data_IF_989667667881
#
_entry.id   IF_989667667881
#
_cell.length_a   1.000
_cell.length_b   1.000
_cell.length_c   1.000
_cell.angle_alpha   90.00
_cell.angle_beta   90.00
_cell.angle_gamma   90.00
#
_symmetry.space_group_name_H-M   'P 1'
#
loop_
_entity.id
_entity.type
_entity.pdbx_description
1 polymer ?
#
# COMPACT_ATOMS: atom_id res chain seq x y z
N UNK A 1 -18.37 4.12 -18.78
CA UNK A 1 -17.48 4.43 -17.83
C UNK A 1 -17.64 3.83 -16.26
N UNK A 2 -16.21 2.77 -16.19
CA UNK A 2 -16.50 2.20 -14.65
C UNK A 2 -16.23 3.66 -14.16
N UNK A 3 -16.82 3.87 -12.78
CA UNK A 3 -16.16 4.28 -11.64
C UNK A 3 -15.18 3.95 -10.77
N UNK A 4 -14.01 4.15 -11.11
CA UNK A 4 -13.08 3.66 -10.16
C UNK A 4 -12.68 5.08 -9.42
N UNK A 5 -12.55 4.26 -7.92
CA UNK A 5 -12.21 4.93 -6.80
C UNK A 5 -10.75 4.24 -6.46
N UNK A 6 -10.02 5.00 -6.05
CA UNK A 6 -8.75 5.18 -5.47
C UNK A 6 -8.01 5.27 -4.41
N UNK A 7 -7.88 4.48 -3.51
CA UNK A 7 -7.44 4.54 -1.92
C UNK A 7 -5.76 4.43 -1.61
N UNK A 8 -5.47 5.90 -1.28
CA UNK A 8 -4.36 5.56 -0.96
C UNK A 8 -4.01 6.49 0.48
N UNK A 9 -3.08 6.63 1.37
CA UNK A 9 -3.21 7.24 2.74
C UNK A 9 -2.41 8.28 2.29
N UNK A 10 -2.77 9.41 2.38
CA UNK A 10 -1.93 10.85 2.35
C UNK A 10 -0.28 10.73 3.36
N UNK A 11 -0.71 10.24 4.59
CA UNK A 11 0.72 9.90 5.41
C UNK A 11 1.77 9.06 4.11
N UNK A 12 1.19 8.37 3.32
CA UNK A 12 2.76 7.59 2.40
C UNK A 12 3.42 8.95 2.07
N UNK A 13 2.89 9.66 1.10
CA UNK A 13 3.77 11.44 0.48
C UNK A 13 4.00 11.48 1.41
N UNK A 14 3.48 12.31 2.80
CA UNK A 14 4.62 12.94 3.73
C UNK A 14 5.83 11.99 3.88
N UNK A 15 5.66 10.60 4.38
CA UNK A 15 6.87 9.90 4.70
C UNK A 15 7.97 9.96 3.68
N UNK A 16 7.46 10.00 1.96
CA UNK A 16 8.36 9.92 1.55
C UNK A 16 8.51 11.26 0.75
N UNK A 17 8.23 12.13 0.89
CA UNK A 17 8.69 13.74 0.56
C UNK A 17 9.91 14.08 1.68
N UNK A 18 9.75 13.60 2.73
CA UNK A 18 10.63 13.60 4.10
C UNK A 18 12.22 13.35 3.80
N UNK A 19 11.86 11.91 3.24
CA UNK A 19 12.99 11.21 2.81
C UNK A 19 13.99 11.82 1.74
N UNK A 20 12.74 12.39 0.77
CA UNK A 20 13.20 12.54 -0.63
C UNK A 20 14.30 14.16 -0.08
N UNK A 21 13.58 14.86 0.74
CA UNK A 21 14.37 16.41 1.48
C UNK A 21 15.70 15.83 2.09
N UNK A 22 15.63 15.10 3.19
CA UNK A 22 16.82 14.49 3.41
C UNK A 22 17.34 13.97 2.88
N UNK A 23 17.53 13.35 1.51
CA UNK A 23 18.63 12.94 0.78
C UNK A 23 19.31 13.90 -0.01
N UNK A 24 18.25 14.93 -0.45
CA UNK A 24 19.27 16.24 -0.95
C UNK A 24 19.72 16.90 0.12
N UNK A 25 19.35 17.13 1.17
CA UNK A 25 19.82 17.85 1.75
C UNK A 25 21.88 17.31 2.08
N UNK A 26 21.87 15.55 2.34
CA UNK A 26 23.00 15.11 2.78
C UNK A 26 23.51 15.15 1.31
N UNK A 27 22.92 15.00 0.09
CA UNK A 27 23.67 15.38 -1.01
C UNK A 27 24.23 16.50 -1.06
N UNK A 28 23.36 17.35 -0.87
CA UNK A 28 24.23 18.99 -0.83
C UNK A 28 25.00 19.28 -0.13
N UNK A 29 25.10 18.65 0.96
CA UNK A 29 26.17 18.36 2.11
C UNK A 29 27.29 18.19 2.06
N UNK A 30 27.36 16.47 1.05
CA UNK A 30 28.06 15.97 1.03
C UNK A 30 29.16 16.95 -0.18
N UNK A 31 28.98 17.88 -1.17
CA UNK A 31 29.85 18.81 -2.24
C UNK A 31 30.84 19.81 -1.19
N UNK A 32 30.34 19.98 0.12
CA UNK A 32 31.18 21.26 0.55
C UNK A 32 31.97 19.96 1.65
N UNK A 33 31.88 18.77 1.71
CA UNK A 33 32.98 18.44 2.98
C UNK A 33 33.27 16.85 2.85
N UNK A 34 33.31 16.27 1.27
CA UNK A 34 33.48 15.30 1.36
C UNK A 34 34.92 15.21 0.22
N UNK A 35 34.75 13.70 -0.16
CA UNK A 35 36.21 13.88 -1.85
C UNK A 35 34.87 13.41 -2.89
N UNK A 36 35.37 13.34 -3.98
CA UNK A 36 34.83 13.28 -5.34
C UNK A 36 33.75 12.04 -4.95
N UNK A 37 34.58 10.61 -4.85
CA UNK A 37 34.80 9.18 -4.01
C UNK A 37 33.67 9.23 -2.95
N UNK A 38 34.03 10.12 -2.21
CA UNK A 38 32.65 9.95 -0.74
C UNK A 38 30.82 10.87 -1.48
N UNK A 39 31.32 12.13 -3.02
CA UNK A 39 30.40 12.18 -2.70
C UNK A 39 29.18 11.32 -3.66
N UNK A 40 29.94 10.76 -4.34
CA UNK A 40 29.14 9.67 -5.68
C UNK A 40 29.20 8.47 -4.50
N UNK A 41 29.24 8.04 -3.76
CA UNK A 41 28.71 7.18 -2.81
C UNK A 41 27.59 7.74 -2.05
N UNK A 42 27.65 8.58 -1.31
CA UNK A 42 26.42 9.61 -1.15
C UNK A 42 25.18 9.39 -1.72
N UNK A 43 25.44 9.86 -3.38
CA UNK A 43 24.41 9.95 -4.04
C UNK A 43 24.46 8.78 -4.35
N UNK A 44 24.64 7.55 -4.60
CA UNK A 44 24.36 6.29 -4.62
C UNK A 44 23.68 5.63 -3.76
N UNK A 45 23.84 6.07 -2.22
CA UNK A 45 22.79 5.80 -1.38
C UNK A 45 21.98 6.44 -1.17
N UNK A 46 21.61 8.05 -1.40
CA UNK A 46 20.17 8.77 -1.46
C UNK A 46 19.74 8.36 -2.36
N UNK A 47 19.97 7.57 -3.40
CA UNK A 47 19.20 6.91 -4.66
C UNK A 47 18.77 5.77 -4.24
N UNK A 48 19.05 4.91 -3.84
CA UNK A 48 18.69 3.39 -3.00
C UNK A 48 17.75 3.73 -2.54
N UNK A 49 18.18 4.42 -1.21
CA UNK A 49 16.77 4.49 -0.13
C UNK A 49 15.61 5.22 -0.48
N UNK A 50 16.00 6.48 -1.50
CA UNK A 50 15.12 7.36 -2.30
C UNK A 50 13.98 6.55 -3.20
N UNK A 51 14.11 5.78 -3.93
CA UNK A 51 13.96 4.43 -4.86
C UNK A 51 13.48 3.15 -3.74
N UNK A 52 13.72 2.70 -2.53
CA UNK A 52 13.02 2.02 -1.83
C UNK A 52 12.04 2.12 -0.90
N UNK A 53 12.06 4.15 -0.82
CA UNK A 53 10.46 4.53 -0.19
C UNK A 53 9.55 4.81 -1.35
N UNK A 54 10.21 5.12 -2.31
CA UNK A 54 9.37 5.44 -3.63
C UNK A 54 8.39 4.35 -3.97
N UNK A 55 8.85 2.91 -4.16
CA UNK A 55 7.90 1.60 -4.04
C UNK A 55 7.27 1.44 -2.74
N UNK A 56 8.10 1.42 -1.62
CA UNK A 56 7.11 1.32 -0.51
C UNK A 56 5.86 1.97 0.44
N UNK A 57 6.16 3.38 -0.27
CA UNK A 57 4.83 4.39 -0.11
C UNK A 57 4.08 5.16 -1.27
N UNK A 58 5.12 5.34 -2.34
CA UNK A 58 4.66 5.85 -3.09
C UNK A 58 3.74 5.42 -3.99
N UNK A 59 4.35 3.98 -4.63
CA UNK A 59 3.42 3.37 -5.44
C UNK A 59 2.27 2.52 -5.09
N UNK A 60 2.02 1.98 -3.68
CA UNK A 60 1.19 1.12 -3.27
C UNK A 60 -0.06 1.35 -3.16
N UNK A 61 -0.71 1.47 -3.73
CA UNK A 61 -2.62 1.79 -3.88
C UNK A 61 -3.89 0.48 -3.67
N UNK A 62 -4.78 0.67 -3.24
CA UNK A 62 -6.04 -0.28 -3.78
C UNK A 62 -6.97 0.65 -4.79
N UNK A 63 -6.93 0.81 -5.50
CA UNK A 63 -8.13 0.56 -6.95
C UNK A 63 -9.28 -0.10 -6.83
N UNK A 64 -10.77 0.39 -6.40
CA UNK A 64 -12.03 0.21 -6.79
C UNK A 64 -12.43 0.15 -8.11
N UNK A 65 -13.29 -0.52 -8.62
CA UNK A 65 -14.04 -0.33 -9.74
C UNK A 65 -14.86 -1.48 -9.84
N UNK A 66 -15.98 -1.18 -11.05
CA UNK A 66 -17.53 -2.10 -10.62
C UNK A 66 -17.47 -2.90 -10.58
N UNK A 67 -16.48 -3.61 -11.68
CA UNK A 67 -16.07 -5.04 -11.77
C UNK A 67 -15.06 -5.90 -11.15
N UNK A 68 -14.70 -4.97 -9.86
CA UNK A 68 -13.58 -5.86 -9.10
C UNK A 68 -12.57 -4.58 -8.19
N UNK A 69 -11.75 -5.14 -8.32
CA UNK A 69 -10.26 -4.65 -7.12
C UNK A 69 -9.10 -4.88 -7.96
N UNK A 70 -8.13 -3.96 -7.96
CA UNK A 70 -6.68 -4.05 -8.23
C UNK A 70 -6.25 -3.78 -6.29
N UNK A 71 -5.26 -4.44 -6.28
CA UNK A 71 -4.67 -4.15 -5.14
C UNK A 71 -2.64 -3.70 -5.81
N UNK A 72 -2.20 -2.57 -5.80
CA UNK A 72 -0.97 -2.15 -6.53
C UNK A 72 -0.33 -1.95 -5.01
N UNK A 73 0.89 -3.33 -4.42
CA UNK A 73 2.04 -3.49 -3.57
C UNK A 73 3.22 -3.16 -4.34
N UNK A 74 4.32 -3.31 -3.52
CA UNK A 74 5.74 -2.86 -4.28
C UNK A 74 6.16 -3.19 -4.90
N UNK A 75 5.99 -4.55 -5.52
CA UNK A 75 6.67 -5.41 -6.68
C UNK A 75 5.29 -6.19 -7.36
N UNK A 76 4.34 -6.21 -6.81
CA UNK A 76 3.25 -6.93 -6.98
C UNK A 76 1.85 -6.21 -7.68
N UNK A 77 1.11 -6.58 -9.09
CA UNK A 77 -0.31 -6.13 -8.71
C UNK A 77 -1.10 -6.80 -9.18
N UNK A 78 -2.45 -7.16 -8.51
CA UNK A 78 -3.17 -7.80 -8.20
C UNK A 78 -4.82 -7.40 -8.19
N UNK A 79 -5.05 -7.96 -9.73
CA UNK A 79 -6.80 -7.29 -10.19
C UNK A 79 -7.50 -8.58 -9.87
N UNK A 80 -8.47 -8.43 -8.75
CA UNK A 80 -9.60 -9.69 -8.66
C UNK A 80 -10.95 -9.45 -9.04
N UNK A 81 -11.47 -9.89 -9.54
CA UNK A 81 -13.44 -9.41 -9.77
C UNK A 81 -14.04 -9.60 -8.49
N UNK A 82 -14.88 -8.99 -8.06
CA UNK A 82 -15.74 -9.32 -6.85
C UNK A 82 -16.59 -10.26 -6.53
N UNK A 83 -16.68 -11.14 -8.02
CA UNK A 83 -17.34 -12.64 -8.16
C UNK A 83 -16.33 -13.83 -7.17
N UNK A 84 -15.09 -13.42 -6.99
CA UNK A 84 -14.17 -14.40 -6.99
C UNK A 84 -13.42 -14.39 -5.35
N UNK A 85 -13.69 -13.48 -4.92
CA UNK A 85 -13.62 -12.46 -3.23
C UNK A 85 -14.61 -13.49 -2.22
N UNK A 86 -14.19 -14.35 -1.94
CA UNK A 86 -14.72 -14.90 -0.47
C UNK A 86 -14.84 -14.40 0.69
N UNK A 87 -13.59 -13.65 1.11
CA UNK A 87 -13.95 -12.59 2.39
C UNK A 87 -12.85 -11.20 2.21
N UNK A 88 -13.33 -10.35 3.17
CA UNK A 88 -12.77 -9.29 2.48
C UNK A 88 -12.74 -8.94 4.57
N UNK A 89 -11.73 -8.39 5.03
CA UNK A 89 -11.08 -7.93 5.86
C UNK A 89 -9.88 -7.51 6.35
N UNK A 90 -9.66 -6.98 7.40
CA UNK A 90 -8.14 -6.32 8.14
C UNK A 90 -7.57 -7.13 9.24
N UNK A 91 -6.29 -7.76 9.37
CA UNK A 91 -5.91 -7.87 10.45
C UNK A 91 -4.51 -7.01 10.70
N UNK A 92 -3.45 -7.36 9.97
CA UNK A 92 -2.03 -6.39 9.59
C UNK A 92 -2.51 -5.24 8.90
N UNK A 93 -3.06 -5.28 7.99
CA UNK A 93 -3.46 -4.43 6.86
C UNK A 93 -4.75 -5.41 6.49
N UNK A 94 -5.64 -4.37 5.49
CA UNK A 94 -6.57 -4.94 4.37
C UNK A 94 -5.93 -6.18 3.40
N UNK A 95 -6.94 -7.25 3.87
CA UNK A 95 -6.79 -8.36 2.45
C UNK A 95 -7.76 -8.86 2.51
N UNK A 96 -7.90 -9.49 1.23
CA UNK A 96 -9.13 -9.78 0.46
C UNK A 96 -8.78 -11.69 0.66
N UNK A 97 -9.82 -12.02 0.02
CA UNK A 97 -9.42 -13.77 0.55
C UNK A 97 -9.96 -14.32 -0.84
N UNK A 98 -9.31 -14.89 -1.57
CA UNK A 98 -9.86 -15.81 -3.03
C UNK A 98 -9.01 -17.15 -3.07
N UNK A 99 -9.90 -18.20 -3.33
CA UNK A 99 -9.56 -19.81 -3.60
C UNK A 99 -8.50 -19.90 -2.13
N UNK A 100 -8.72 -19.61 -1.17
CA UNK A 100 -8.20 -19.78 -0.09
C UNK A 100 -7.27 -19.08 0.70
N UNK A 101 -6.05 -18.21 -0.33
CA UNK A 101 -5.28 -17.21 -0.13
C UNK A 101 -5.53 -16.24 0.21
N UNK A 102 -5.19 -15.14 1.24
CA UNK A 102 -5.21 -14.03 1.56
C UNK A 102 -4.05 -13.26 1.07
N UNK A 103 -4.31 -12.20 -0.03
CA UNK A 103 -3.75 -11.18 -0.47
C UNK A 103 -3.82 -9.64 0.66
N UNK A 104 -2.55 -9.62 0.71
CA UNK A 104 -2.49 -8.28 1.51
C UNK A 104 -2.19 -6.65 1.02
N UNK A 105 -2.77 -5.88 0.98
CA UNK A 105 -2.85 -4.17 0.69
C UNK A 105 -1.67 -3.86 1.71
N UNK A 106 -0.51 -3.72 1.10
CA UNK A 106 0.05 -2.56 1.84
C UNK A 106 -0.33 -1.71 2.17
N UNK A 107 -0.76 -0.46 1.10
CA UNK A 107 -1.42 0.71 1.18
C UNK A 107 -2.32 0.67 2.26
N UNK A 108 -3.04 -0.03 2.57
CA UNK A 108 -4.31 -0.18 3.77
C UNK A 108 -3.96 -0.80 5.03
N UNK A 109 -2.42 -0.20 5.83
CA UNK A 109 -2.36 -0.91 6.95
C UNK A 109 -3.42 -0.65 8.09
N UNK A 110 -3.20 -1.73 9.18
CA UNK A 110 -4.04 -1.60 10.12
C UNK A 110 -3.02 -1.05 11.16
N UNK A 111 -4.07 -0.30 12.49
CA UNK A 111 -2.83 1.01 13.46
C UNK A 111 -2.67 -0.23 14.25
N UNK A 112 -1.10 -0.43 15.18
CA UNK A 112 -0.47 -0.77 15.83
C UNK A 112 -1.72 -1.10 17.00
N UNK A 113 -1.24 -2.33 17.89
CA UNK A 113 -2.30 -3.42 19.00
C UNK A 113 -2.83 -2.45 19.87
N UNK A 114 -1.93 -1.41 20.26
CA UNK A 114 -2.53 -0.46 21.00
C UNK A 114 -3.60 0.50 21.08
N UNK A 115 -3.71 0.47 19.54
CA UNK A 115 -5.08 1.31 19.01
C UNK A 115 -6.14 0.88 18.96
N UNK A 116 -6.66 -0.99 19.15
CA UNK A 116 -7.11 -1.57 19.67
C UNK A 116 -8.12 -1.64 20.83
N UNK A 117 -7.08 -0.81 21.82
CA UNK A 117 -7.30 -0.77 23.52
C UNK A 117 -8.51 0.57 23.64
N UNK A 118 -8.80 1.74 22.39
CA UNK A 118 -9.37 2.55 22.65
C UNK A 118 -10.39 3.06 21.45
N UNK A 119 -10.87 1.71 21.10
CA UNK A 119 -12.31 1.97 20.30
C UNK A 119 -13.83 2.04 21.28
N UNK A 120 -14.14 3.26 21.56
CA UNK A 120 -15.20 3.24 21.97
C UNK A 120 -16.07 2.59 21.34
N UNK A 121 -17.55 2.12 21.99
CA UNK A 121 -18.69 1.15 21.05
C UNK A 121 -19.70 2.54 20.88
N UNK A 122 -19.70 3.62 21.73
CA UNK A 122 -19.78 4.80 20.71
C UNK A 122 -18.94 4.93 19.40
N UNK A 123 -18.50 4.71 18.85
CA UNK A 123 -17.67 4.79 17.18
C UNK A 123 -18.49 4.10 16.51
N UNK A 124 -18.67 2.93 16.78
CA UNK A 124 -19.62 1.60 16.16
C UNK A 124 -20.76 2.24 16.08
N UNK A 125 -21.43 3.08 16.41
CA UNK A 125 -23.08 3.19 16.10
C UNK A 125 -23.10 3.80 14.83
N UNK A 126 -23.82 3.16 14.19
CA UNK A 126 -24.51 3.55 12.80
C UNK A 126 -23.51 2.92 11.66
N UNK A 127 -22.50 2.63 11.84
CA UNK A 127 -22.30 1.38 10.76
C UNK A 127 -23.05 0.10 11.02
N UNK A 128 -23.18 -0.60 9.60
CA UNK A 128 -24.13 -1.62 9.67
C UNK A 128 -22.74 -2.70 9.64
N UNK A 129 -22.17 -3.20 10.67
CA UNK A 129 -21.18 -4.16 10.52
C UNK A 129 -22.64 -5.41 10.90
N UNK A 130 -21.49 -6.81 10.76
CA UNK A 130 -22.30 -7.90 10.78
C UNK A 130 -21.67 -8.05 12.39
N UNK A 131 -21.40 -7.63 13.13
CA UNK A 131 -20.96 -8.02 14.38
C UNK A 131 -20.45 -7.04 15.08
N UNK A 132 -21.08 -6.51 15.88
CA UNK A 132 -20.74 -4.86 16.58
C UNK A 132 -19.70 -5.18 17.66
N UNK A 133 -19.90 -6.66 18.59
CA UNK A 133 -19.26 -7.19 19.56
C UNK A 133 -18.38 -7.82 19.01
N UNK A 134 -17.78 -8.11 18.21
CA UNK A 134 -15.99 -8.70 17.33
C UNK A 134 -15.82 -7.95 16.30
N UNK A 135 -15.34 -6.42 16.29
CA UNK A 135 -14.60 -6.16 15.83
C UNK A 135 -12.92 -6.14 15.32
N UNK A 136 -12.81 -6.48 14.17
CA UNK A 136 -10.80 -6.38 14.67
C UNK A 136 -10.34 -5.12 15.30
N UNK A 137 -9.54 -4.83 14.99
CA UNK A 137 -8.81 -3.30 15.65
C UNK A 137 -8.56 -2.45 14.02
N UNK A 138 -8.25 -3.18 13.23
CA UNK A 138 -8.07 -2.93 11.51
C UNK A 138 -9.11 -2.53 10.89
N UNK A 139 -10.74 -3.17 11.48
CA UNK A 139 -11.59 -2.90 10.68
C UNK A 139 -12.46 -1.75 11.24
N UNK A 140 -11.73 -0.79 12.25
CA UNK A 140 -12.58 0.44 12.17
C UNK A 140 -12.63 1.43 11.52
N UNK A 141 -13.99 2.22 11.27
CA UNK A 141 -13.85 3.07 9.87
C UNK A 141 -12.98 4.73 10.00
N UNK A 142 -11.70 4.46 11.23
CA UNK A 142 -11.27 5.63 11.72
C UNK A 142 -9.76 5.16 11.16
N UNK A 143 -9.55 3.93 10.71
CA UNK A 143 -8.16 3.28 10.46
C UNK A 143 -7.89 2.96 8.67
N UNK A 144 -7.08 3.19 8.43
CA UNK A 144 -6.63 3.36 6.89
C UNK A 144 -6.97 2.14 6.29
N UNK A 145 -6.96 0.68 7.33
CA UNK A 145 -7.47 -0.48 6.72
C UNK A 145 -9.32 -0.65 6.90
N UNK A 146 -9.69 0.07 7.93
CA UNK A 146 -11.04 -0.06 7.82
C UNK A 146 -12.02 0.40 6.84
N UNK A 147 -11.07 1.97 6.43
CA UNK A 147 -11.78 2.65 5.22
C UNK A 147 -11.82 2.06 4.07
N UNK A 148 -10.62 1.24 4.30
CA UNK A 148 -10.18 0.27 2.87
C UNK A 148 -11.62 -1.09 2.29
N UNK A 149 -11.24 -1.59 3.96
CA UNK A 149 -12.60 -2.16 3.96
C UNK A 149 -13.92 -2.26 3.59
N UNK A 150 -14.21 -1.07 4.35
CA UNK A 150 -15.89 -0.44 4.40
C UNK A 150 -16.12 -0.24 2.58
N UNK A 151 -15.24 0.40 2.17
CA UNK A 151 -15.16 0.69 0.45
C UNK A 151 -15.22 -0.64 -0.41
N UNK A 152 -14.70 -1.55 0.27
CA UNK A 152 -14.79 -2.73 -0.74
C UNK A 152 -15.53 -2.90 -0.49
N UNK A 153 -16.28 -3.41 1.13
CA UNK A 153 -17.42 -4.15 1.07
C UNK A 153 -18.95 -3.33 0.07
N UNK A 154 -18.72 -2.08 0.33
CA UNK A 154 -19.97 -1.36 -0.33
C UNK A 154 -20.06 -1.63 -1.98
N UNK A 155 -18.57 -1.60 -2.26
CA UNK A 155 -18.18 -1.99 -4.11
C UNK A 155 -18.94 -3.37 -4.13
N UNK A 156 -18.59 -4.15 -3.36
CA UNK A 156 -18.99 -5.47 -3.40
C UNK A 156 -20.36 -6.30 -3.21
N UNK A 157 -21.39 -4.79 -2.39
CA UNK A 157 -22.62 -5.28 -2.34
C UNK A 157 -23.30 -4.84 -3.74
N UNK A 158 -22.67 -3.46 -4.13
CA UNK A 158 -23.10 -2.75 -5.48
C UNK A 158 -22.96 -3.30 -6.76
N UNK A 159 -22.39 -4.48 -6.66
CA UNK A 159 -22.03 -5.42 -7.66
C UNK A 159 -22.79 -6.45 -7.61
N UNK A 160 -23.08 -6.93 -6.54
CA UNK A 160 -23.99 -8.41 -6.45
C UNK A 160 -25.38 -7.67 -6.71
N UNK A 161 -25.94 -5.93 -6.12
CA UNK A 161 -27.04 -6.00 -6.68
C UNK A 161 -27.62 -5.66 -7.78
N UNK A 162 -26.68 -5.20 -8.71
CA UNK A 162 -26.62 -5.08 -9.73
C UNK A 162 -26.44 -5.86 -11.15
N UNK A 163 -26.01 -7.66 -10.47
CA UNK A 163 -26.01 -8.38 -10.91
C UNK A 163 -24.73 -7.86 -12.50
N UNK A 164 -23.40 -7.42 -12.10
CA UNK A 164 -22.49 -6.83 -13.07
C UNK A 164 -21.78 -8.67 -13.30
N UNK A 165 -21.02 -8.12 -14.47
CA UNK A 165 -20.04 -9.46 -14.68
C UNK A 165 -18.68 -9.00 -13.97
N UNK A 166 -18.37 -10.00 -13.34
CA UNK A 166 -16.63 -9.61 -12.96
C UNK A 166 -15.79 -9.34 -13.48
N UNK A 167 -14.56 -9.10 -13.02
CA UNK A 167 -13.63 -8.82 -14.40
C UNK A 167 -12.28 -10.68 -13.88
N UNK A 168 -11.72 -10.68 -15.21
CA UNK A 168 -11.17 -11.93 -14.79
C UNK A 168 -9.79 -11.24 -13.91
N UNK A 169 -9.42 -12.33 -12.93
CA UNK A 169 -8.41 -11.82 -12.35
C UNK A 169 -7.06 -11.99 -12.58
N UNK A 170 -5.96 -10.88 -12.62
CA UNK A 170 -4.63 -11.05 -13.13
C UNK A 170 -3.63 -10.49 -12.11
N UNK A 171 -2.17 -11.46 -11.90
CA UNK A 171 -1.34 -10.77 -11.55
C UNK A 171 0.11 -10.54 -12.09
N UNK A 172 0.22 -9.16 -11.95
CA UNK A 172 1.31 -8.64 -12.68
C UNK A 172 2.45 -8.21 -11.63
N UNK A 173 3.53 -8.37 -11.82
CA UNK A 173 4.80 -8.52 -11.55
C UNK A 173 5.68 -7.28 -11.60
N UNK A 174 6.32 -6.11 -11.04
CA UNK A 174 6.70 -5.18 -11.78
C UNK A 174 7.70 -5.24 -11.53
N UNK A 175 8.26 -6.21 -13.02
CA UNK A 175 9.52 -6.38 -13.44
C UNK A 175 10.51 -5.18 -13.77
N UNK A 176 9.74 -3.76 -14.38
CA UNK A 176 10.32 -2.42 -14.06
C UNK A 176 10.88 -2.21 -12.60
N UNK A 177 10.43 -2.19 -11.92
CA UNK A 177 11.08 -2.06 -10.56
C UNK A 177 11.91 -2.59 -9.75
N UNK A 178 11.46 -3.67 -10.12
CA UNK A 178 12.54 -4.72 -9.29
C UNK A 178 13.78 -4.78 -9.92
N UNK A 179 14.09 -4.67 -11.34
CA UNK A 179 15.20 -4.18 -12.12
C UNK A 179 15.77 -3.02 -11.71
N UNK A 180 15.36 -1.77 -11.72
CA UNK A 180 15.67 -0.84 -11.52
C UNK A 180 16.19 -0.78 -9.75
N UNK A 181 15.53 -1.71 -9.24
CA UNK A 181 16.16 -2.24 -7.33
C UNK A 181 17.26 -2.80 -7.75
N UNK A 182 17.36 -3.62 -8.39
CA UNK A 182 19.17 -4.38 -8.63
C UNK A 182 20.01 -3.60 -8.94
N UNK A 183 19.63 -3.01 -9.58
CA UNK A 183 20.52 -1.97 -10.58
C UNK A 183 21.00 -1.26 -9.26
N UNK A 184 20.00 -0.26 -8.75
CA UNK A 184 20.73 0.37 -7.86
C UNK A 184 21.74 -0.19 -6.72
N UNK A 185 21.02 -1.01 -6.10
CA UNK A 185 21.87 -1.86 -5.30
C UNK A 185 23.35 -2.23 -5.61
N UNK A 186 23.42 -2.81 -6.97
CA UNK A 186 24.10 -3.34 -7.57
C UNK A 186 25.43 -2.49 -7.91
N UNK A 187 25.31 -0.84 -8.45
CA UNK A 187 25.57 0.23 -8.79
C UNK A 187 26.13 0.53 -7.34
N UNK A 188 25.16 1.09 -6.04
CA UNK A 188 25.66 1.14 -4.23
C UNK A 188 26.71 0.36 -4.33
N UNK A 189 26.28 -1.37 -4.17
CA UNK A 189 27.98 -1.78 -3.97
C UNK A 189 29.08 -1.67 -4.90
N UNK A 190 28.74 -1.55 -5.85
CA UNK A 190 30.21 -1.35 -6.82
C UNK A 190 30.83 0.34 -6.45
N UNK A 191 30.36 1.16 -6.33
CA UNK A 191 30.92 2.46 -5.55
C UNK A 191 31.21 2.29 -4.07
N UNK A 192 31.12 1.57 -3.42
CA UNK A 192 31.31 1.46 -2.17
C UNK A 192 32.09 0.73 -1.58
N UNK A 193 32.89 -0.37 -2.59
CA UNK A 193 33.82 -1.35 -2.48
C UNK A 193 34.52 -1.11 -3.48
N UNK A 194 34.56 -0.74 -3.97
CA UNK A 194 35.83 -0.28 -5.27
C UNK A 194 36.55 0.86 -5.07
#
# INVERSE_FOLDING_TARGET
MSNSEMYRPRSSYFFAGAIYILCAGLIGQSFFSESLEGVLTTIAWCLLVAYVFHLSFVRPKVTFFDEGITITNPLKEITVGWGEIEDIGARYSMYIQVGGEKIYAWAAQAPGRYHSRNIHASELRGLNLPDPLNIRAGESPRTHSGVAVALARIRRDAFISKNLIGCESSTHFNRGGATTLAILIAVTCLITFA
#
